data_IF_799639069991
#
_entry.id   IF_799639069991
#
_cell.length_a   1.000
_cell.length_b   1.000
_cell.length_c   1.000
_cell.angle_alpha   90.00
_cell.angle_beta   90.00
_cell.angle_gamma   90.00
#
_symmetry.space_group_name_H-M   'P 1'
#
loop_
_entity.id
_entity.type
_entity.pdbx_description
1 polymer ?
#
# COMPACT_ATOMS: atom_id res chain seq x y z
N UNK A 1 15.93 4.95 -4.47
CA UNK A 1 15.58 4.61 -3.17
C UNK A 1 14.87 3.08 -3.58
N UNK A 2 14.47 2.23 -2.83
CA UNK A 2 14.24 0.68 -2.92
C UNK A 2 13.77 0.41 -1.69
N UNK A 3 12.26 0.24 -1.20
CA UNK A 3 11.99 -0.55 0.14
C UNK A 3 11.40 -2.27 -0.09
N UNK A 4 12.04 -2.92 0.46
CA UNK A 4 11.67 -4.30 0.31
C UNK A 4 11.01 -4.59 1.98
N UNK A 5 9.82 -5.08 1.98
CA UNK A 5 9.58 -5.29 3.41
C UNK A 5 8.61 -6.80 3.58
N UNK A 6 9.49 -7.45 2.43
CA UNK A 6 9.24 -9.24 2.31
C UNK A 6 10.51 -9.62 3.07
N UNK A 7 10.30 -11.14 3.31
CA UNK A 7 11.23 -12.15 3.63
C UNK A 7 11.95 -12.22 5.12
N UNK A 8 12.48 -11.29 5.19
CA UNK A 8 13.58 -11.21 6.40
C UNK A 8 12.80 -10.51 8.17
N UNK A 9 11.38 -10.29 8.10
CA UNK A 9 10.69 -9.67 8.89
C UNK A 9 11.06 -8.08 9.07
N UNK A 10 11.58 -7.46 8.24
CA UNK A 10 12.13 -5.94 8.28
C UNK A 10 11.67 -5.38 7.28
N UNK A 11 11.50 -3.82 7.37
CA UNK A 11 11.83 -3.11 6.35
C UNK A 11 12.71 -2.79 6.35
N UNK A 12 13.39 -2.46 4.67
CA UNK A 12 14.65 -2.42 4.55
C UNK A 12 14.77 -0.86 3.43
N UNK A 13 15.64 0.18 3.74
CA UNK A 13 15.85 1.10 2.67
C UNK A 13 17.17 0.86 1.90
N UNK A 14 17.00 1.09 0.58
CA UNK A 14 18.06 1.24 -0.35
C UNK A 14 18.58 2.05 -1.08
N UNK A 15 19.46 2.65 -0.86
CA UNK A 15 19.83 3.97 -1.66
C UNK A 15 20.26 3.96 -2.80
N UNK A 16 21.38 2.56 -3.00
CA UNK A 16 22.16 2.04 -4.39
C UNK A 16 22.23 0.45 -4.35
N UNK A 17 22.83 -0.20 -5.61
CA UNK A 17 22.36 -1.55 -5.28
C UNK A 17 23.55 -2.11 -4.28
N UNK A 18 24.00 -1.16 -3.23
CA UNK A 18 25.56 -1.74 -2.67
C UNK A 18 25.15 -1.55 -1.12
N UNK A 19 23.79 -0.50 -0.76
CA UNK A 19 23.99 0.09 0.40
C UNK A 19 22.65 0.07 1.09
N UNK A 20 22.47 -0.82 1.61
CA UNK A 20 20.92 -1.02 2.50
C UNK A 20 20.93 -0.55 4.20
N UNK A 21 20.16 -0.01 4.51
CA UNK A 21 19.75 -0.58 5.92
C UNK A 21 18.35 -0.36 6.75
N UNK A 22 18.23 -1.30 7.60
CA UNK A 22 17.21 -1.46 8.56
C UNK A 22 16.29 -0.03 8.55
N UNK A 23 15.18 -0.07 8.19
CA UNK A 23 14.02 1.05 8.68
C UNK A 23 13.72 0.58 10.05
N UNK A 24 13.05 -0.62 9.85
CA UNK A 24 12.31 -1.55 11.41
C UNK A 24 12.28 -2.80 11.08
N UNK A 25 12.65 -3.33 12.11
CA UNK A 25 12.79 -4.73 12.54
C UNK A 25 11.88 -5.16 13.77
N UNK A 26 11.71 -4.17 14.55
CA UNK A 26 11.10 -4.42 15.58
C UNK A 26 10.28 -2.91 16.60
N UNK A 27 9.05 -3.57 16.98
CA UNK A 27 8.08 -2.49 17.47
C UNK A 27 8.32 -2.62 19.43
N UNK A 28 8.86 -1.65 19.89
CA UNK A 28 8.29 -2.21 21.59
C UNK A 28 9.34 -3.00 22.22
N UNK A 29 9.99 -3.31 20.95
CA UNK A 29 11.84 -4.76 21.48
C UNK A 29 11.00 -6.26 20.56
N UNK A 30 9.60 -6.25 20.36
CA UNK A 30 9.35 -7.53 19.69
C UNK A 30 9.74 -7.39 18.43
N UNK A 31 9.98 -8.31 17.74
CA UNK A 31 10.31 -8.73 16.58
C UNK A 31 8.61 -7.94 15.51
N UNK A 32 8.43 -7.42 14.43
CA UNK A 32 7.36 -7.19 14.01
C UNK A 32 7.23 -8.65 12.69
N UNK A 33 6.17 -8.59 12.42
CA UNK A 33 5.27 -10.13 11.74
C UNK A 33 6.07 -10.27 10.52
N UNK A 34 5.13 -9.90 9.35
CA UNK A 34 5.81 -10.01 7.98
C UNK A 34 5.77 -8.28 7.20
N UNK A 35 6.17 -7.36 7.16
CA UNK A 35 5.76 -6.34 6.32
C UNK A 35 5.29 -6.82 4.58
N UNK A 36 4.21 -6.72 4.12
CA UNK A 36 3.94 -6.39 3.02
C UNK A 36 3.91 -5.50 2.20
N UNK A 37 3.26 -4.23 2.25
CA UNK A 37 3.20 -3.11 1.41
C UNK A 37 4.11 -2.03 2.17
N UNK A 38 4.68 -0.81 1.42
CA UNK A 38 5.11 -0.23 1.84
C UNK A 38 4.93 1.75 0.94
N UNK A 39 4.75 2.69 1.52
CA UNK A 39 4.44 3.79 0.83
C UNK A 39 5.03 4.81 2.01
N UNK A 40 5.37 6.31 0.97
CA UNK A 40 6.50 7.37 1.42
C UNK A 40 5.32 8.27 1.52
N UNK A 41 5.65 9.25 2.68
CA UNK A 41 5.53 10.19 2.71
C UNK A 41 6.28 11.64 2.27
N UNK A 42 5.52 12.98 1.77
CA UNK A 42 6.57 13.87 1.66
C UNK A 42 7.40 13.94 2.81
N UNK A 43 7.02 14.15 3.74
CA UNK A 43 7.53 14.25 5.10
C UNK A 43 8.95 13.97 4.94
N UNK A 44 9.13 12.80 4.56
CA UNK A 44 9.86 11.47 4.55
C UNK A 44 9.55 10.83 5.37
N UNK A 45 8.64 10.37 6.01
CA UNK A 45 8.21 9.16 6.86
C UNK A 45 7.89 8.07 5.85
N UNK A 46 8.24 6.71 6.40
CA UNK A 46 8.06 5.58 5.64
C UNK A 46 6.66 4.84 6.00
N UNK A 47 5.31 4.10 5.58
CA UNK A 47 4.54 3.99 6.02
C UNK A 47 4.36 2.39 5.78
N UNK A 48 3.72 1.23 6.57
CA UNK A 48 4.19 -0.28 5.80
C UNK A 48 2.93 -0.83 6.22
N UNK A 49 2.45 -1.83 6.11
CA UNK A 49 1.33 -2.63 6.29
C UNK A 49 2.26 -3.92 6.85
N UNK A 50 1.71 -4.70 8.01
CA UNK A 50 2.21 -5.96 8.97
C UNK A 50 1.08 -6.62 8.80
N UNK A 51 0.16 -7.31 7.86
CA UNK A 51 -0.34 -8.32 8.22
C UNK A 51 0.05 -9.73 9.33
N UNK A 52 1.12 -9.88 9.13
CA UNK A 52 1.71 -11.27 9.59
C UNK A 52 1.07 -12.39 8.98
N UNK A 53 1.13 -12.20 7.65
CA UNK A 53 0.31 -13.25 6.79
C UNK A 53 1.44 -14.71 6.66
N UNK A 54 1.41 -15.62 6.89
CA UNK A 54 1.93 -16.62 6.92
C UNK A 54 3.47 -17.22 7.81
N UNK A 55 2.83 -16.13 9.01
CA UNK A 55 4.13 -16.39 10.12
C UNK A 55 2.82 -17.50 10.95
N UNK A 56 2.90 -18.36 11.53
CA UNK A 56 2.49 -19.44 12.44
C UNK A 56 2.17 -18.41 13.75
N UNK A 57 1.26 -18.43 14.42
CA UNK A 57 0.55 -17.63 15.38
C UNK A 57 2.22 -18.32 16.56
N UNK A 58 2.59 -19.36 17.13
CA UNK A 58 3.57 -19.30 17.64
C UNK A 58 5.19 -18.60 17.74
N UNK A 59 5.13 -18.67 16.14
CA UNK A 59 6.07 -17.74 15.66
C UNK A 59 6.01 -15.78 15.83
N UNK A 60 4.86 -16.01 16.40
CA UNK A 60 4.42 -14.16 16.28
C UNK A 60 4.93 -13.67 17.26
N UNK A 61 6.22 -12.37 17.32
CA UNK A 61 6.32 -11.68 18.89
C UNK A 61 4.88 -11.15 19.31
N UNK A 62 4.39 -10.14 18.24
CA UNK A 62 3.78 -9.28 18.24
C UNK A 62 2.35 -9.57 18.22
N UNK A 63 0.91 -9.43 19.14
CA UNK A 63 -0.34 -9.91 19.04
C UNK A 63 -1.10 -9.61 18.24
N UNK A 64 -1.08 -8.61 17.34
CA UNK A 64 -1.45 -7.67 16.31
C UNK A 64 -0.89 -7.48 14.82
N UNK A 65 -1.67 -7.42 13.67
CA UNK A 65 -1.57 -7.10 12.58
C UNK A 65 -1.79 -5.50 12.43
N UNK A 66 -0.63 -4.48 12.00
CA UNK A 66 -1.16 -2.80 11.62
C UNK A 66 -0.73 -2.59 10.80
N UNK A 67 -0.79 -0.93 10.52
CA UNK A 67 0.21 -0.36 10.02
C UNK A 67 0.86 0.81 11.13
N UNK A 68 2.47 0.33 10.40
CA UNK A 68 3.42 1.12 11.05
C UNK A 68 3.79 2.17 10.34
N UNK A 69 4.57 4.07 10.67
CA UNK A 69 4.86 4.60 10.22
C UNK A 69 6.12 4.78 11.31
N UNK A 70 7.67 5.10 10.57
CA UNK A 70 8.84 5.28 10.91
C UNK A 70 9.08 6.68 10.20
N UNK A 71 9.47 7.89 11.31
CA UNK A 71 9.77 9.27 10.54
C UNK A 71 11.49 8.80 10.52
N UNK A 72 11.73 10.43 9.74
CA UNK A 72 13.45 10.44 9.33
C UNK A 72 14.39 9.95 10.58
N UNK A 73 13.85 10.57 11.67
CA UNK A 73 14.42 10.10 12.96
C UNK A 73 14.79 8.97 13.84
N UNK A 74 13.90 7.63 13.15
CA UNK A 74 13.86 6.99 13.82
C UNK A 74 12.81 6.55 14.67
N UNK A 75 11.90 7.17 14.76
CA UNK A 75 10.73 7.54 15.50
C UNK A 75 9.74 6.67 14.94
N UNK A 76 9.02 5.25 15.90
CA UNK A 76 8.16 4.75 14.89
C UNK A 76 6.77 4.10 15.87
N UNK A 77 6.02 3.99 15.28
CA UNK A 77 4.71 4.15 15.99
C UNK A 77 3.92 3.19 15.14
N UNK A 78 2.77 2.23 16.04
CA UNK A 78 1.47 1.75 15.51
C UNK A 78 0.62 2.87 15.26
N UNK A 79 0.14 2.72 13.78
CA UNK A 79 -0.25 3.81 13.58
C UNK A 79 -2.56 3.75 13.57
N UNK A 80 -2.45 2.04 13.43
CA UNK A 80 -3.93 1.63 13.20
C UNK A 80 -3.45 0.15 13.43
N UNK A 81 -4.50 -0.76 14.05
CA UNK A 81 -4.65 -2.38 13.79
C UNK A 81 -5.45 -2.67 12.76
N UNK A 82 -4.88 -3.62 12.37
CA UNK A 82 -6.19 -4.45 11.15
C UNK A 82 -6.05 -5.64 11.50
N UNK A 83 -7.11 -6.53 10.28
CA UNK A 83 -7.18 -8.18 10.50
C UNK A 83 -5.76 -8.70 9.83
N UNK A 84 -6.04 -7.97 8.35
CA UNK A 84 -5.06 -8.26 7.26
C UNK A 84 -4.76 -7.73 6.49
N UNK A 85 -4.30 -6.04 6.75
CA UNK A 85 -3.37 -5.09 5.97
C UNK A 85 -2.73 -5.52 4.80
N UNK A 86 -2.76 -4.93 3.98
CA UNK A 86 -2.22 -5.66 2.58
C UNK A 86 -1.91 -3.89 1.70
N UNK A 87 -2.29 -3.83 0.60
CA UNK A 87 -2.29 -2.48 0.00
C UNK A 87 -2.37 -1.34 0.69
N UNK A 88 -1.25 -0.41 0.01
CA UNK A 88 -1.64 1.74 0.88
C UNK A 88 -1.34 2.07 0.33
N UNK A 89 -2.16 3.21 0.19
CA UNK A 89 -1.56 3.93 -0.45
C UNK A 89 -2.27 5.91 0.13
N UNK A 90 -1.59 6.67 -0.17
CA UNK A 90 -2.08 8.24 0.50
C UNK A 90 -2.94 9.01 -0.75
N UNK A 91 -3.74 10.01 0.25
CA UNK A 91 -4.58 10.47 -0.90
C UNK A 91 -3.50 11.78 -1.72
N UNK A 92 -3.98 12.38 -2.87
CA UNK A 92 -2.71 13.47 -3.15
C UNK A 92 -2.46 14.82 -2.28
N UNK A 93 -3.10 14.78 -1.29
CA UNK A 93 -3.07 15.61 -0.03
C UNK A 93 -2.34 15.05 0.80
N UNK A 94 -2.42 13.62 0.66
CA UNK A 94 -1.79 13.43 2.20
C UNK A 94 -2.12 12.82 3.51
N UNK A 95 -3.33 13.45 3.78
CA UNK A 95 -4.30 12.98 4.78
C UNK A 95 -4.87 12.66 4.99
N UNK A 96 -5.15 11.68 3.99
CA UNK A 96 -6.11 10.36 4.02
C UNK A 96 -4.81 9.40 3.75
N UNK A 97 -4.64 8.44 4.40
CA UNK A 97 -4.31 7.02 4.13
C UNK A 97 -5.56 5.99 3.98
N UNK A 98 -5.12 5.44 2.29
CA UNK A 98 -6.16 4.02 2.12
C UNK A 98 -5.51 2.81 2.60
N UNK A 99 -6.36 1.84 3.38
CA UNK A 99 -5.42 0.10 3.40
C UNK A 99 -6.34 -0.16 3.16
N UNK A 100 -6.06 -1.48 2.11
CA UNK A 100 -6.70 -2.83 1.93
C UNK A 100 -7.01 -3.72 2.59
N UNK A 101 -7.65 -4.18 3.17
CA UNK A 101 -7.87 -5.47 3.94
C UNK A 101 -8.29 -6.43 2.95
N UNK A 102 -7.43 -7.59 3.39
CA UNK A 102 -7.49 -8.97 2.36
C UNK A 102 -8.38 -9.73 2.68
N UNK A 103 -8.93 -9.92 4.40
CA UNK A 103 -9.42 -11.41 4.37
C UNK A 103 -10.03 -10.78 5.59
N UNK A 104 -11.81 -11.98 5.30
CA UNK A 104 -12.90 -11.65 6.59
C UNK A 104 -14.03 -10.95 5.98
N UNK A 105 -13.51 -9.62 5.99
CA UNK A 105 -14.23 -8.70 5.34
C UNK A 105 -12.95 -7.69 4.40
N UNK A 106 -13.29 -8.04 3.20
CA UNK A 106 -12.67 -7.07 2.05
C UNK A 106 -12.90 -5.71 1.52
N UNK A 107 -12.69 -4.88 2.29
CA UNK A 107 -12.59 -3.53 3.02
C UNK A 107 -11.50 -2.52 2.53
N UNK A 108 -11.65 -1.19 1.87
CA UNK A 108 -10.58 -0.48 1.86
C UNK A 108 -11.23 0.28 2.85
N UNK A 109 -10.29 0.44 4.11
CA UNK A 109 -10.45 1.82 4.41
C UNK A 109 -9.85 3.04 4.57
N UNK A 110 -10.14 4.11 4.93
CA UNK A 110 -9.62 5.48 4.54
C UNK A 110 -9.20 5.88 6.18
N UNK A 111 -8.12 5.92 6.48
CA UNK A 111 -7.92 6.50 7.69
C UNK A 111 -7.54 8.31 7.28
N UNK A 112 -7.92 9.04 8.01
CA UNK A 112 -7.98 10.75 8.30
C UNK A 112 -6.73 10.78 9.34
N UNK A 113 -5.98 11.51 9.17
CA UNK A 113 -4.39 11.84 9.53
C UNK A 113 -4.54 13.32 10.06
N UNK A 114 -3.95 13.42 11.18
CA UNK A 114 -3.65 14.87 11.45
C UNK A 114 -2.20 15.35 11.10
N UNK A 115 -2.17 16.65 11.09
CA UNK A 115 -0.54 17.35 10.79
C UNK A 115 0.40 16.45 11.20
N UNK A 116 0.52 16.12 12.25
CA UNK A 116 1.38 15.30 13.02
C UNK A 116 1.49 13.47 12.51
N UNK A 117 0.85 12.85 11.51
CA UNK A 117 0.19 11.96 10.91
C UNK A 117 -0.65 10.74 12.49
N UNK A 118 -1.19 11.79 12.90
CA UNK A 118 -2.02 10.70 13.77
C UNK A 118 -2.96 10.26 13.23
N UNK A 119 -3.68 9.29 13.41
CA UNK A 119 -5.41 8.64 13.25
C UNK A 119 -6.13 9.71 13.95
N UNK A 120 -7.04 10.27 12.95
CA UNK A 120 -8.17 11.37 13.72
C UNK A 120 -9.29 10.39 13.66
N UNK A 121 -9.72 9.96 12.17
CA UNK A 121 -10.72 8.89 12.60
C UNK A 121 -10.47 7.80 11.72
N UNK A 122 -11.35 6.88 11.43
CA UNK A 122 -11.09 5.42 10.73
C UNK A 122 -12.98 4.95 9.93
N UNK A 123 -12.75 4.80 8.74
CA UNK A 123 -14.16 4.50 7.88
C UNK A 123 -13.72 3.71 7.03
N UNK A 124 -14.92 2.83 6.66
CA UNK A 124 -14.42 2.11 5.45
C UNK A 124 -14.67 3.00 3.94
N UNK A 125 -13.46 2.75 3.03
CA UNK A 125 -14.07 3.70 2.05
C UNK A 125 -14.59 3.15 1.13
N UNK A 126 -14.83 1.55 0.64
CA UNK A 126 -15.20 0.88 0.00
C UNK A 126 -15.40 -0.56 0.00
N UNK A 127 -16.19 -1.20 -0.17
CA UNK A 127 -16.26 -2.58 0.04
C UNK A 127 -16.36 -3.20 -1.14
N UNK A 128 -15.27 -4.26 -0.84
CA UNK A 128 -14.69 -5.29 -2.47
C UNK A 128 -15.42 -6.61 -2.40
N UNK A 129 -16.02 -6.73 -1.51
CA UNK A 129 -16.96 -8.04 -1.51
C UNK A 129 -17.45 -8.29 -3.13
N UNK A 130 -17.39 -9.81 -3.42
CA UNK A 130 -17.78 -9.66 -4.55
C UNK A 130 -17.63 -11.16 -4.79
N UNK A 131 -18.92 -11.96 -5.91
CA UNK A 131 -19.32 -13.32 -5.85
C UNK A 131 -17.84 -13.77 -6.75
N UNK A 132 -17.24 -12.67 -7.20
CA UNK A 132 -16.28 -13.59 -8.13
C UNK A 132 -14.88 -13.84 -7.14
N UNK A 133 -14.59 -15.24 -6.52
CA UNK A 133 -13.70 -15.96 -5.71
C UNK A 133 -12.48 -15.74 -6.03
N UNK A 134 -11.71 -15.39 -7.37
CA UNK A 134 -10.87 -15.13 -7.75
C UNK A 134 -9.88 -13.59 -7.73
N UNK A 135 -8.76 -13.42 -6.29
CA UNK A 135 -8.47 -11.58 -6.15
C UNK A 135 -8.95 -11.41 -4.87
N UNK A 136 -8.03 -11.20 -4.31
CA UNK A 136 -8.54 -10.21 -2.80
C UNK A 136 -7.94 -9.29 -2.85
N UNK A 137 -8.45 -8.18 -1.87
CA UNK A 137 -7.82 -6.25 -1.79
C UNK A 137 -6.87 -6.89 -1.41
N UNK A 138 -5.89 -6.54 -2.60
CA UNK A 138 -4.30 -6.28 -2.48
C UNK A 138 -3.37 -4.88 -2.81
N UNK A 139 -2.32 -5.21 -3.89
CA UNK A 139 -1.84 -3.90 -3.90
C UNK A 139 -3.01 -2.34 -4.38
N UNK A 140 -1.88 -1.85 -4.13
CA UNK A 140 -2.84 -0.10 -4.21
C UNK A 140 -2.51 0.95 -4.44
N UNK A 141 -2.91 1.80 -5.75
CA UNK A 141 -2.48 3.62 -6.13
C UNK A 141 -3.35 3.97 -5.99
N UNK A 142 -3.18 5.28 -5.63
CA UNK A 142 -3.58 6.52 -6.55
C UNK A 142 -3.35 7.69 -7.53
N UNK A 143 -4.12 8.21 -8.18
CA UNK A 143 -3.78 9.40 -9.51
C UNK A 143 -3.94 10.41 -8.62
N UNK A 144 -4.11 11.79 -9.52
CA UNK A 144 -3.57 13.10 -8.84
C UNK A 144 -5.07 13.53 -9.01
N UNK A 145 -6.21 12.65 -9.16
CA UNK A 145 -7.29 12.94 -9.13
C UNK A 145 -7.84 12.91 -7.57
N UNK A 146 -7.22 12.10 -7.03
CA UNK A 146 -7.88 11.36 -5.84
C UNK A 146 -8.53 10.10 -6.03
N UNK A 147 -8.07 9.23 -7.07
CA UNK A 147 -8.91 7.88 -7.68
C UNK A 147 -7.92 7.04 -7.19
N UNK A 148 -8.72 5.86 -6.35
CA UNK A 148 -7.86 4.91 -5.68
C UNK A 148 -8.53 3.50 -6.45
N UNK A 149 -7.08 2.63 -7.02
CA UNK A 149 -6.91 1.53 -7.97
C UNK A 149 -6.56 0.56 -7.00
N UNK A 150 -7.33 -0.19 -6.35
CA UNK A 150 -6.74 -1.45 -5.81
C UNK A 150 -7.70 -2.88 -6.39
N UNK A 151 -6.02 -3.80 -6.45
CA UNK A 151 -6.53 -5.18 -7.28
C UNK A 151 -7.20 -5.65 -6.27
N UNK A 152 -8.33 -6.75 -6.26
CA UNK A 152 -9.17 -7.22 -5.95
C UNK A 152 -9.64 -8.22 -6.59
N UNK A 153 -10.80 -9.21 -5.99
CA UNK A 153 -11.99 -9.85 -7.15
C UNK A 153 -11.94 -9.79 -8.37
N UNK A 154 -11.48 -10.18 -9.60
CA UNK A 154 -11.76 -10.20 -11.11
C UNK A 154 -11.10 -9.06 -11.62
N UNK A 155 -9.87 -8.09 -10.80
CA UNK A 155 -8.95 -7.39 -11.54
C UNK A 155 -8.62 -6.22 -10.50
N UNK A 156 -8.77 -4.86 -11.32
CA UNK A 156 -8.23 -4.15 -10.54
C UNK A 156 -9.30 -2.76 -10.24
N UNK A 157 -10.12 -2.85 -9.05
CA UNK A 157 -10.78 -1.88 -8.44
C UNK A 157 -10.63 -0.57 -8.90
N UNK A 158 -11.68 0.33 -9.04
CA UNK A 158 -11.36 1.86 -9.39
C UNK A 158 -12.53 2.66 -8.92
N UNK A 159 -11.94 3.53 -7.78
CA UNK A 159 -13.18 4.43 -7.20
C UNK A 159 -12.95 5.75 -7.01
N UNK A 160 -13.88 6.62 -7.12
CA UNK A 160 -13.77 7.79 -7.33
C UNK A 160 -13.63 8.63 -5.59
N UNK A 161 -12.46 9.25 -5.54
CA UNK A 161 -12.64 10.23 -4.15
C UNK A 161 -13.67 9.68 -2.79
N UNK A 162 -14.36 10.06 -3.59
CA UNK A 162 -15.59 9.55 -2.23
C UNK A 162 -15.95 8.35 -1.89
N UNK A 163 -15.35 7.33 -2.79
CA UNK A 163 -15.58 5.49 -2.46
C UNK A 163 -16.34 4.88 -3.59
N UNK A 164 -16.75 5.89 -4.50
CA UNK A 164 -17.78 5.27 -5.67
C UNK A 164 -17.24 4.65 -6.31
N UNK A 165 -17.72 3.22 -6.94
CA UNK A 165 -16.93 2.56 -8.06
C UNK A 165 -17.56 3.17 -8.79
N UNK A 166 -16.30 3.58 -10.25
CA UNK A 166 -16.18 3.36 -11.67
C UNK A 166 -15.97 2.42 -12.02
N UNK A 167 -15.22 1.19 -11.74
CA UNK A 167 -15.04 0.46 -12.44
C UNK A 167 -14.36 -0.83 -11.81
N UNK A 168 -13.99 -1.72 -13.13
CA UNK A 168 -13.09 -2.38 -12.70
C UNK A 168 -11.99 -3.01 -14.06
N UNK A 169 -10.80 -2.49 -13.97
CA UNK A 169 -9.99 -2.87 -15.13
C UNK A 169 -9.93 -4.55 -14.82
N UNK A 170 -9.92 -5.21 -15.96
CA UNK A 170 -9.64 -6.96 -16.04
C UNK A 170 -8.45 -6.89 -16.89
N UNK A 171 -7.08 -8.00 -16.07
CA UNK A 171 -6.57 -8.23 -17.23
C UNK A 171 -6.56 -9.88 -16.83
N UNK A 172 -5.69 -10.50 -17.83
CA UNK A 172 -6.33 -11.76 -18.88
C UNK A 172 -5.74 -12.86 -16.95
N UNK A 173 -4.72 -12.20 -16.47
CA UNK A 173 -4.90 -12.95 -15.11
C UNK A 173 -4.65 -12.13 -13.83
N UNK A 174 -5.34 -12.73 -12.81
CA UNK A 174 -5.25 -11.75 -11.70
C UNK A 174 -4.49 -10.96 -11.08
N UNK A 175 -4.65 -9.42 -11.48
CA UNK A 175 -3.35 -8.63 -10.47
C UNK A 175 -3.25 -8.64 -9.38
N UNK A 176 -2.07 -9.06 -8.76
CA UNK A 176 -1.64 -8.97 -7.13
C UNK A 176 -1.59 -7.04 -6.96
N UNK A 177 -0.56 -6.22 -7.84
CA UNK A 177 -0.56 -5.18 -7.48
C UNK A 177 -0.26 -4.50 -8.70
N UNK A 178 -0.24 -3.02 -8.72
CA UNK A 178 -0.32 -1.93 -10.30
C UNK A 178 1.23 -0.70 -9.40
N UNK A 179 1.31 -0.24 -10.47
CA UNK A 179 2.44 1.01 -10.76
C UNK A 179 1.92 1.76 -11.88
N UNK A 180 1.81 3.11 -11.47
CA UNK A 180 1.90 4.31 -12.38
C UNK A 180 3.67 4.18 -13.05
N UNK A 181 3.90 4.70 -14.02
CA UNK A 181 5.13 4.93 -14.67
C UNK A 181 5.02 5.56 -16.13
N UNK A 182 6.32 5.36 -16.27
CA UNK A 182 6.92 6.30 -17.89
C UNK A 182 6.76 7.62 -17.52
N UNK A 183 7.38 8.54 -18.47
CA UNK A 183 7.60 9.78 -18.44
C UNK A 183 6.84 10.71 -17.79
N UNK A 184 5.04 10.48 -18.36
CA UNK A 184 4.40 11.02 -17.94
C UNK A 184 3.25 10.63 -16.65
N UNK A 185 3.68 9.72 -16.10
CA UNK A 185 3.11 8.81 -15.19
C UNK A 185 1.95 8.15 -15.58
N UNK A 186 1.17 7.98 -17.20
CA UNK A 186 0.15 7.52 -17.27
C UNK A 186 0.32 5.54 -18.15
N UNK A 187 1.62 5.54 -18.14
CA UNK A 187 1.19 4.02 -18.06
C UNK A 187 1.12 3.06 -16.48
N UNK A 188 0.12 2.50 -16.61
CA UNK A 188 -0.20 1.45 -15.52
C UNK A 188 0.69 -0.05 -15.92
N UNK A 189 1.24 -0.33 -14.81
CA UNK A 189 2.07 -1.77 -15.21
C UNK A 189 1.12 -2.35 -14.13
N UNK A 190 0.37 -3.94 -14.05
CA UNK A 190 -0.07 -4.57 -13.49
C UNK A 190 1.04 -5.82 -13.25
N UNK A 191 1.12 -6.23 -12.20
CA UNK A 191 2.01 -7.54 -11.47
C UNK A 191 1.24 -8.54 -11.51
N UNK A 192 0.91 -9.55 -12.42
CA UNK A 192 0.21 -10.78 -12.24
C UNK A 192 1.16 -12.22 -12.19
N UNK A 193 0.03 -12.96 -11.62
CA UNK A 193 0.44 -14.78 -11.64
C UNK A 193 1.53 -14.67 -12.20
N UNK A 194 1.67 -14.58 -13.78
CA UNK A 194 2.80 -14.56 -14.37
C UNK A 194 3.35 -13.83 -15.38
N UNK A 195 2.64 -12.64 -15.25
CA UNK A 195 2.93 -11.63 -16.51
C UNK A 195 2.75 -10.69 -15.87
N UNK A 196 3.26 -9.66 -16.50
CA UNK A 196 2.89 -7.85 -16.55
C UNK A 196 2.38 -7.33 -17.71
N UNK A 197 1.29 -7.03 -17.26
CA UNK A 197 0.52 -6.29 -18.42
C UNK A 197 0.56 -4.83 -18.09
N UNK A 198 0.56 -4.14 -19.31
CA UNK A 198 0.08 -2.71 -19.39
C UNK A 198 -0.82 -2.01 -19.94
N UNK A 199 -1.50 -0.32 -19.38
CA UNK A 199 -2.80 0.17 -19.97
C UNK A 199 -2.00 1.40 -19.89
N UNK A 200 -2.40 2.28 -20.84
CA UNK A 200 -2.29 3.77 -20.65
C UNK A 200 -3.60 4.18 -20.14
N UNK A 201 -3.33 4.75 -19.07
CA UNK A 201 -4.64 5.91 -18.33
C UNK A 201 -4.70 7.21 -19.08
N UNK A 202 -5.51 7.97 -18.80
CA UNK A 202 -6.06 9.51 -19.21
C UNK A 202 -5.19 9.90 -18.14
N UNK A 203 -5.22 9.88 -17.17
CA UNK A 203 -4.64 10.86 -15.90
C UNK A 203 -3.59 9.90 -15.07
N UNK A 204 -2.35 10.86 -14.95
CA UNK A 204 -1.49 10.52 -14.45
C UNK A 204 -1.74 9.88 -12.99
N UNK A 205 -0.73 9.22 -12.43
CA UNK A 205 -0.65 8.40 -10.89
C UNK A 205 -0.27 9.67 -10.11
N UNK A 206 -0.35 9.51 -9.24
CA UNK A 206 0.15 10.44 -8.00
C UNK A 206 2.00 10.41 -7.86
N UNK A 207 2.62 10.68 -8.09
CA UNK A 207 4.08 10.54 -8.05
C UNK A 207 4.54 10.50 -6.42
N UNK A 208 4.93 9.59 -6.54
CA UNK A 208 6.26 9.50 -5.37
C UNK A 208 7.03 10.53 -5.20
N UNK A 209 6.91 10.74 -3.82
CA UNK A 209 7.08 12.22 -3.17
C UNK A 209 8.94 12.46 -3.54
N UNK A 210 9.27 11.26 -3.89
CA UNK A 210 10.93 11.52 -4.35
C UNK A 210 11.03 11.34 -5.91
N UNK A 211 9.69 10.96 -6.63
CA UNK A 211 10.05 11.08 -7.91
C UNK A 211 10.75 12.05 -8.67
N UNK A 212 11.71 12.36 -9.05
CA UNK A 212 12.08 13.36 -9.72
C UNK A 212 11.89 13.35 -11.56
N UNK A 213 11.08 14.33 -11.98
CA UNK A 213 10.92 13.84 -13.66
C UNK A 213 12.04 14.68 -14.11
N UNK A 214 13.10 13.44 -14.42
CA UNK A 214 14.04 14.17 -15.20
C UNK A 214 13.63 15.08 -16.31
N UNK A 215 13.25 16.53 -15.81
CA UNK A 215 13.23 17.24 -17.01
C UNK A 215 14.24 16.96 -18.27
N UNK A 216 13.85 16.77 -19.26
CA UNK A 216 14.28 16.93 -21.27
C UNK A 216 15.40 17.50 -21.18
#
# INVERSE_FOLDING_TARGET
>A
MRFIPYGNRRVTRWSDDAHSEVVMDRYEGKRINRPNDVVCKSDGSIWFTDPGLRVPLADKDLPHSGVYSVKPDGTSRLVAEFEYPNGLAFSPDERTLYVANTRHAQYIHAIELDTTGNMVRRRIFADMSSEETDGVPDGMKVDVEGRVYCTGPGGTWVFAPDGAKIGVIRTPEVPANLAFGGPDLKTMFFTARTSVYTLRSKVPGQPHPWYRVRAK
#
